data_IF_701849701371
#
_entry.id   IF_701849701371
#
_cell.length_a   1.000
_cell.length_b   1.000
_cell.length_c   1.000
_cell.angle_alpha   90.00
_cell.angle_beta   90.00
_cell.angle_gamma   90.00
#
_symmetry.space_group_name_H-M   'P 1'
#
loop_
_entity.id
_entity.type
_entity.pdbx_description
1 polymer ?
#
# COMPACT_ATOMS: atom_id res chain seq x y z
N UNK A 1 -29.99 -2.76 -8.03
CA UNK A 1 -28.90 -2.78 -8.51
C UNK A 1 -28.15 -1.21 -8.23
N UNK A 2 -27.25 -1.98 -6.94
CA UNK A 2 -26.50 -0.71 -6.64
C UNK A 2 -25.69 -0.36 -7.44
N UNK A 3 -25.60 1.04 -7.96
CA UNK A 3 -24.23 1.43 -8.88
C UNK A 3 -22.81 0.94 -8.25
N UNK A 4 -22.16 0.28 -8.59
CA UNK A 4 -20.96 0.06 -8.02
C UNK A 4 -20.18 1.38 -8.31
N UNK A 5 -19.88 2.04 -6.70
CA UNK A 5 -18.51 3.51 -6.68
C UNK A 5 -17.48 2.50 -7.26
N UNK A 6 -16.63 3.83 -7.96
CA UNK A 6 -15.25 3.35 -8.18
C UNK A 6 -14.49 3.12 -7.16
N UNK A 7 -14.65 3.21 -6.02
CA UNK A 7 -14.06 2.35 -4.79
C UNK A 7 -13.87 1.21 -4.62
N UNK A 8 -15.35 0.32 -4.78
CA UNK A 8 -15.45 -0.86 -4.80
C UNK A 8 -14.65 -1.78 -5.80
N UNK A 9 -13.72 -0.98 -7.17
CA UNK A 9 -13.32 -1.72 -7.86
C UNK A 9 -11.59 -1.83 -7.24
N UNK A 10 -11.58 -1.15 -6.34
CA UNK A 10 -9.90 -1.05 -5.54
C UNK A 10 -10.25 -2.90 -4.45
N UNK A 11 -10.77 -3.39 -4.30
CA UNK A 11 -11.19 -4.46 -3.41
C UNK A 11 -10.41 -5.60 -4.19
N UNK A 12 -9.71 -6.18 -3.41
CA UNK A 12 -8.36 -7.24 -3.55
C UNK A 12 -7.22 -7.39 -2.92
N UNK A 13 -6.23 -8.53 -3.64
CA UNK A 13 -5.47 -8.32 -3.23
C UNK A 13 -3.94 -7.69 -4.52
N UNK A 14 -3.39 -7.10 -3.94
CA UNK A 14 -2.56 -6.06 -4.91
C UNK A 14 -0.78 -6.58 -4.72
N UNK A 15 -0.34 -6.66 -5.50
CA UNK A 15 1.23 -6.91 -5.39
C UNK A 15 2.23 -5.55 -5.80
N UNK A 16 3.04 -5.20 -4.84
CA UNK A 16 4.05 -4.42 -5.21
C UNK A 16 4.86 -4.28 -6.61
N UNK A 17 4.48 -3.82 -7.61
CA UNK A 17 5.18 -3.90 -8.94
C UNK A 17 6.50 -2.68 -9.08
N UNK A 18 6.37 -1.35 -8.38
CA UNK A 18 7.69 -0.61 -8.78
C UNK A 18 7.20 0.35 -7.66
N UNK A 19 7.98 1.15 -7.07
CA UNK A 19 8.14 2.59 -6.37
C UNK A 19 9.38 3.55 -6.69
N UNK A 20 8.67 4.80 -7.71
CA UNK A 20 9.80 5.73 -7.67
C UNK A 20 10.32 6.67 -6.43
N UNK A 21 11.52 6.42 -5.74
CA UNK A 21 11.93 7.78 -4.81
C UNK A 21 11.41 7.04 -3.63
N UNK A 22 11.44 6.04 -3.31
CA UNK A 22 11.02 5.11 -1.76
C UNK A 22 11.91 5.59 -0.91
N UNK A 23 13.12 5.83 -0.93
CA UNK A 23 14.15 5.48 0.20
C UNK A 23 14.17 7.32 0.31
N UNK A 24 14.13 7.74 -0.22
CA UNK A 24 14.12 9.52 -0.37
C UNK A 24 12.79 9.77 0.74
N UNK A 25 12.13 9.39 0.26
CA UNK A 25 10.57 9.31 1.20
C UNK A 25 10.64 9.11 2.07
N UNK A 26 10.65 7.51 2.88
CA UNK A 26 11.45 7.28 3.91
C UNK A 26 12.61 7.98 4.65
N UNK A 27 13.91 8.80 4.11
CA UNK A 27 14.49 9.30 4.74
C UNK A 27 13.97 10.83 5.24
N UNK A 28 13.05 11.55 4.53
CA UNK A 28 12.67 12.89 4.37
C UNK A 28 11.70 12.73 6.12
N UNK A 29 10.61 11.74 6.07
CA UNK A 29 10.41 11.22 7.46
C UNK A 29 10.96 11.11 8.61
N UNK A 30 12.10 10.92 8.29
CA UNK A 30 12.70 10.51 9.16
C UNK A 30 13.20 9.11 9.48
N UNK A 31 13.05 8.45 8.56
CA UNK A 31 13.08 7.17 9.00
C UNK A 31 14.79 6.72 8.97
N UNK A 32 15.23 5.88 9.81
CA UNK A 32 17.37 5.78 9.94
C UNK A 32 17.18 4.56 8.84
N UNK A 33 18.76 4.77 8.24
CA UNK A 33 19.47 4.11 7.41
C UNK A 33 18.95 2.96 7.37
N UNK A 34 19.43 1.93 8.65
CA UNK A 34 19.56 0.18 8.36
C UNK A 34 17.58 0.00 8.12
N UNK A 35 16.54 0.21 8.60
CA UNK A 35 15.32 0.39 8.56
C UNK A 35 14.78 0.66 7.11
N UNK A 36 15.30 1.76 5.94
CA UNK A 36 15.13 1.86 5.12
C UNK A 36 15.76 0.86 3.82
N UNK A 37 17.16 -0.29 4.57
CA UNK A 37 17.86 -1.11 3.78
C UNK A 37 17.19 -2.13 3.63
N UNK A 38 16.39 -2.43 4.74
CA UNK A 38 15.73 -3.61 5.16
C UNK A 38 14.19 -3.37 4.38
N UNK A 39 13.32 -2.39 4.23
CA UNK A 39 12.15 -2.18 3.64
C UNK A 39 12.22 -2.45 2.18
N UNK A 40 13.94 -1.99 1.50
CA UNK A 40 13.83 -2.02 0.08
C UNK A 40 13.77 -3.78 -0.45
N UNK A 41 14.05 -4.51 0.75
CA UNK A 41 14.11 -5.95 0.27
C UNK A 41 12.80 -6.51 0.41
N UNK A 42 11.56 -6.02 0.92
CA UNK A 42 10.30 -6.77 1.16
C UNK A 42 8.87 -5.91 -0.25
N UNK A 43 9.19 -6.54 -0.49
CA UNK A 43 7.78 -6.68 -1.34
C UNK A 43 6.68 -7.10 -1.00
N UNK A 44 5.75 -5.75 -0.31
CA UNK A 44 4.28 -6.62 0.51
C UNK A 44 3.34 -6.47 -0.55
N UNK A 45 2.38 -7.41 -0.21
CA UNK A 45 1.25 -7.22 -0.30
C UNK A 45 0.02 -6.61 0.37
N UNK A 46 -0.67 -5.52 -0.57
CA UNK A 46 -1.75 -4.63 -0.21
C UNK A 46 -3.07 -5.57 -0.54
N UNK A 47 -3.76 -5.74 0.95
CA UNK A 47 -5.31 -6.37 0.99
C UNK A 47 -6.28 -5.27 0.68
N UNK A 48 -7.17 -5.21 -0.27
CA UNK A 48 -8.34 -4.01 0.07
C UNK A 48 -9.10 -4.71 0.43
N UNK A 49 -9.58 -4.87 1.23
CA UNK A 49 -11.40 -5.47 1.51
C UNK A 49 -12.59 -4.22 2.24
N UNK A 50 -13.85 -4.41 2.57
CA UNK A 50 -14.75 -4.01 3.02
C UNK A 50 -15.71 -5.22 3.92
N UNK A 51 -15.83 -4.20 5.04
CA UNK A 51 -17.30 -4.84 5.23
C UNK A 51 -18.18 -3.69 5.91
N UNK A 52 -19.52 -3.64 5.21
CA UNK A 52 -20.19 -2.68 5.51
C UNK A 52 -19.59 -1.77 4.75
N UNK A 53 -19.88 -0.85 5.76
CA UNK A 53 -19.27 1.10 5.31
C UNK A 53 -17.92 0.92 6.13
N UNK A 54 -17.24 -0.43 6.54
CA UNK A 54 -15.71 -0.31 6.67
C UNK A 54 -15.28 -0.85 5.64
N UNK A 55 -13.46 -0.28 5.97
CA UNK A 55 -12.41 -0.54 4.75
C UNK A 55 -11.04 -1.07 5.75
N UNK A 56 -10.99 -1.78 5.57
CA UNK A 56 -9.46 -2.17 5.52
C UNK A 56 -8.26 -2.79 4.59
N UNK A 57 -6.79 -2.18 5.00
CA UNK A 57 -5.65 -2.45 3.95
C UNK A 57 -4.63 -3.54 4.67
#
# INVERSE_FOLDING_TARGET
MSATSGIEKLQGTWEYVDGERFDDYMKEIGVGFALRQSAKLVKPKLIISQNGDRWGL
#
